data_IF_382047390680
#
_entry.id   IF_382047390680
#
_cell.length_a   1.000
_cell.length_b   1.000
_cell.length_c   1.000
_cell.angle_alpha   90.00
_cell.angle_beta   90.00
_cell.angle_gamma   90.00
#
_symmetry.space_group_name_H-M   'P 1'
#
loop_
_entity.id
_entity.type
_entity.pdbx_description
1 polymer ?
#
# COMPACT_ATOMS: atom_id res chain seq x y z
N UNK A 1 5.45 22.62 -5.92
CA UNK A 1 4.42 21.90 -6.42
C UNK A 1 4.22 22.42 -7.52
N UNK A 2 3.81 21.34 -8.71
CA UNK A 2 3.06 21.54 -10.08
C UNK A 2 1.49 21.55 -9.54
N UNK A 3 0.85 22.61 -9.97
CA UNK A 3 -0.41 22.99 -10.08
C UNK A 3 -1.10 21.47 -11.24
N UNK A 4 -1.06 20.60 -11.31
CA UNK A 4 -1.25 19.89 -12.55
C UNK A 4 -1.89 18.88 -11.79
N UNK A 5 -2.94 18.36 -12.61
CA UNK A 5 -3.98 17.60 -11.82
C UNK A 5 -3.67 16.15 -12.97
N UNK A 6 -3.49 15.10 -12.14
CA UNK A 6 -3.51 13.89 -12.88
C UNK A 6 -4.32 12.99 -13.41
N UNK A 7 -5.10 13.28 -14.72
CA UNK A 7 -6.36 12.75 -14.69
C UNK A 7 -6.49 11.43 -14.72
N UNK A 8 -5.55 10.31 -15.28
CA UNK A 8 -5.50 8.69 -14.94
C UNK A 8 -4.28 8.75 -14.83
N UNK A 9 -4.14 7.32 -14.12
CA UNK A 9 -3.00 6.93 -14.22
C UNK A 9 -3.12 5.00 -14.58
N UNK A 10 -2.36 4.51 -15.32
CA UNK A 10 -1.82 3.13 -16.15
C UNK A 10 -1.50 2.65 -14.93
N UNK A 11 -1.76 1.38 -14.06
CA UNK A 11 -1.24 0.70 -13.20
C UNK A 11 -0.41 -0.69 -14.03
N UNK A 12 1.01 -0.55 -14.12
CA UNK A 12 1.69 -1.31 -14.56
C UNK A 12 2.47 -2.75 -13.73
N UNK A 13 1.98 -2.60 -12.55
CA UNK A 13 2.12 -3.75 -11.38
C UNK A 13 1.04 -3.22 -10.30
N UNK A 14 0.65 -4.53 -9.80
CA UNK A 14 -0.63 -4.50 -9.01
C UNK A 14 -0.06 -3.46 -7.24
N UNK A 15 0.59 -2.80 -7.34
CA UNK A 15 1.57 -2.06 -6.28
C UNK A 15 1.07 -0.38 -7.06
N UNK A 16 0.97 -0.60 -8.11
CA UNK A 16 0.71 0.71 -8.89
C UNK A 16 -0.99 1.20 -8.75
N UNK A 17 -1.70 0.08 -8.11
CA UNK A 17 -3.29 0.08 -8.01
C UNK A 17 -3.75 0.66 -6.43
N UNK A 18 -2.54 1.23 -5.98
CA UNK A 18 -2.76 1.96 -4.33
C UNK A 18 -2.34 3.63 -4.68
N UNK A 19 -2.83 3.98 -5.38
CA UNK A 19 -3.01 5.68 -5.58
C UNK A 19 -3.92 6.35 -4.72
N UNK A 20 -3.39 7.12 -4.21
CA UNK A 20 -3.60 7.74 -2.93
C UNK A 20 -2.95 9.25 -3.36
N UNK A 21 -4.00 10.22 -2.37
CA UNK A 21 -3.94 11.47 -2.38
C UNK A 21 -2.53 11.64 -1.48
N UNK A 22 -1.94 11.16 -1.21
CA UNK A 22 -0.53 11.28 -0.01
C UNK A 22 0.26 10.52 -1.44
N UNK A 23 1.70 11.30 -1.11
CA UNK A 23 2.70 10.91 -2.00
C UNK A 23 4.02 10.46 -0.73
N UNK A 24 4.95 9.61 -0.40
CA UNK A 24 5.90 9.30 0.37
C UNK A 24 7.34 9.53 -0.82
N UNK A 25 7.89 10.99 -0.39
CA UNK A 25 9.44 11.24 -1.46
C UNK A 25 9.82 11.46 -0.66
N UNK A 26 11.63 10.87 -1.07
CA UNK A 26 12.61 11.19 -0.49
C UNK A 26 13.24 11.88 -0.78
N UNK A 27 13.81 13.32 -0.34
CA UNK A 27 14.66 14.86 -0.31
C UNK A 27 15.85 14.44 0.23
N UNK A 28 16.79 14.45 -0.06
CA UNK A 28 17.95 14.77 0.74
C UNK A 28 18.16 13.75 1.99
N UNK A 29 18.01 12.35 1.79
CA UNK A 29 18.32 10.99 2.90
C UNK A 29 16.74 11.26 3.37
N UNK A 30 16.09 12.11 3.49
CA UNK A 30 14.90 12.52 4.52
C UNK A 30 13.37 11.66 3.43
N UNK A 31 12.86 10.93 3.89
CA UNK A 31 11.59 9.83 3.44
C UNK A 31 10.24 10.56 3.93
N UNK A 32 9.27 11.31 3.33
CA UNK A 32 8.16 11.88 4.24
C UNK A 32 7.20 11.91 2.98
N UNK A 33 5.95 11.64 3.54
CA UNK A 33 4.53 11.81 3.14
C UNK A 33 3.87 12.80 3.00
N UNK A 34 3.97 13.35 1.69
CA UNK A 34 3.32 14.48 1.41
C UNK A 34 1.91 14.84 0.99
N UNK A 35 1.14 15.90 1.11
CA UNK A 35 -0.69 15.77 0.69
C UNK A 35 -0.14 15.73 -1.39
N UNK A 36 -0.89 14.93 -2.18
CA UNK A 36 -0.74 15.25 -3.45
C UNK A 36 -2.02 15.50 -4.09
N UNK A 37 -1.90 15.44 -5.21
CA UNK A 37 -3.61 15.59 -6.07
C UNK A 37 -3.46 13.81 -6.18
N UNK A 38 -5.36 13.35 -5.56
CA UNK A 38 -6.00 12.31 -6.60
C UNK A 38 -5.48 11.78 -8.11
N UNK A 39 -5.25 11.02 -8.48
CA UNK A 39 -5.49 10.58 -9.87
C UNK A 39 -7.43 10.63 -10.03
N UNK A 40 -8.13 10.96 -11.01
CA UNK A 40 -9.68 10.94 -11.44
C UNK A 40 -9.35 9.50 -11.60
N UNK A 41 -8.97 9.02 -12.20
CA UNK A 41 -8.93 7.50 -12.61
C UNK A 41 -7.94 6.70 -12.88
N UNK A 42 -7.71 5.62 -12.03
CA UNK A 42 -6.62 4.14 -12.41
C UNK A 42 -7.34 3.33 -12.92
N UNK A 43 -6.60 2.79 -13.78
CA UNK A 43 -6.99 2.01 -15.17
C UNK A 43 -5.35 0.85 -14.85
N UNK A 44 -6.37 -0.67 -15.06
CA UNK A 44 -6.22 -1.80 -14.46
C UNK A 44 -6.06 -2.76 -16.13
N UNK A 45 -4.83 -3.26 -16.60
CA UNK A 45 -4.87 -4.69 -17.77
C UNK A 45 -4.35 -5.52 -16.61
N UNK A 46 -5.20 -6.12 -16.09
CA UNK A 46 -4.85 -7.77 -15.77
C UNK A 46 -3.80 -8.54 -16.29
N UNK A 47 -3.79 -8.68 -17.61
CA UNK A 47 -3.06 -9.33 -18.49
C UNK A 47 -1.42 -8.66 -18.79
N UNK A 48 -1.38 -7.07 -18.54
CA UNK A 48 -0.20 -6.75 -18.46
C UNK A 48 0.34 -6.97 -16.49
N UNK A 49 -0.58 -6.57 -16.08
CA UNK A 49 -0.16 -7.27 -14.68
C UNK A 49 0.70 -8.85 -14.17
N UNK A 50 -0.18 -9.25 -14.97
CA UNK A 50 -0.13 -10.86 -14.68
C UNK A 50 1.56 -11.05 -15.73
N UNK A 51 1.78 -10.27 -16.55
CA UNK A 51 3.70 -10.28 -16.63
C UNK A 51 4.12 -9.40 -15.68
N UNK A 52 4.02 -9.05 -15.18
CA UNK A 52 4.39 -8.35 -13.83
C UNK A 52 5.48 -9.57 -13.47
N UNK A 53 7.05 -8.80 -12.89
CA UNK A 53 7.99 -9.51 -12.10
C UNK A 53 7.35 -10.46 -10.83
N UNK A 54 7.05 -11.63 -10.56
CA UNK A 54 6.78 -11.98 -9.63
C UNK A 54 7.00 -10.95 -8.12
N UNK A 55 8.47 -11.27 -7.98
CA UNK A 55 8.79 -10.51 -6.69
C UNK A 55 8.16 -9.18 -6.71
N UNK A 56 7.66 -8.26 -8.04
CA UNK A 56 6.87 -6.92 -7.40
C UNK A 56 5.69 -7.29 -7.08
N UNK A 57 4.56 -8.48 -7.59
CA UNK A 57 3.31 -8.98 -6.88
C UNK A 57 3.73 -9.14 -5.80
N UNK A 58 4.61 -9.90 -5.15
CA UNK A 58 4.97 -10.69 -3.78
C UNK A 58 5.13 -9.01 -3.03
N UNK A 59 5.55 -8.09 -3.55
CA UNK A 59 6.00 -6.99 -2.63
C UNK A 59 4.40 -6.32 -2.57
N UNK A 60 3.45 -6.42 -3.51
CA UNK A 60 2.77 -5.21 -3.28
C UNK A 60 1.85 -6.26 -2.63
N UNK A 61 1.29 -7.48 -2.53
CA UNK A 61 0.70 -8.69 -1.47
C UNK A 61 1.55 -8.35 -0.40
N UNK A 62 2.37 -8.05 0.06
CA UNK A 62 3.06 -7.40 1.30
C UNK A 62 3.01 -6.50 1.57
N UNK A 63 2.58 -5.55 1.01
CA UNK A 63 2.53 -4.35 0.91
C UNK A 63 0.82 -3.85 1.99
N UNK A 64 0.11 -4.65 1.15
CA UNK A 64 -1.49 -4.78 1.37
C UNK A 64 -1.56 -5.53 2.92
N UNK A 65 -1.08 -6.55 2.83
CA UNK A 65 -1.60 -7.12 4.26
C UNK A 65 -1.02 -6.64 5.68
N UNK A 66 -0.05 -5.49 5.52
CA UNK A 66 0.40 -4.60 6.71
C UNK A 66 -0.92 -3.70 7.08
N UNK A 67 -2.31 -4.00 6.58
CA UNK A 67 -3.55 -3.21 6.78
C UNK A 67 -3.60 -4.08 8.12
N UNK A 68 -2.84 -5.03 8.46
CA UNK A 68 -4.19 -5.62 10.05
C UNK A 68 -3.20 -5.03 10.77
N UNK A 69 -1.77 -4.73 10.86
CA UNK A 69 -0.71 -3.98 12.02
C UNK A 69 -1.15 -2.78 11.78
N UNK A 70 -1.98 -2.26 10.86
CA UNK A 70 -1.85 -0.70 10.64
C UNK A 70 -3.20 -0.43 11.32
N UNK A 71 -4.19 -1.21 11.47
CA UNK A 71 -5.33 -1.49 12.06
C UNK A 71 -5.66 -1.30 13.55
N UNK A 72 -4.42 -2.23 13.73
CA UNK A 72 -4.12 -1.89 15.41
C UNK A 72 -3.37 -1.24 15.89
N UNK A 73 -2.61 -0.39 15.10
CA UNK A 73 -1.77 0.46 15.76
C UNK A 73 -2.62 1.87 15.59
N UNK A 74 -3.48 2.02 14.86
CA UNK A 74 -4.27 2.91 14.13
C UNK A 74 -5.22 3.20 15.72
N UNK A 75 -6.13 2.49 15.72
CA UNK A 75 -6.85 1.93 17.28
C UNK A 75 -6.39 2.33 18.26
N UNK A 76 -4.86 1.78 18.71
CA UNK A 76 -4.20 1.93 19.59
C UNK A 76 -3.62 3.03 19.83
N UNK A 77 -3.44 3.79 18.86
CA UNK A 77 -2.54 5.20 19.06
C UNK A 77 -4.80 6.17 19.63
N UNK A 78 -4.97 5.72 18.80
CA UNK A 78 -6.90 6.25 19.11
C UNK A 78 -7.22 6.42 20.45
N UNK A 79 -6.84 5.07 21.30
CA UNK A 79 -7.52 4.71 22.61
C UNK A 79 -6.59 5.17 24.05
N UNK A 80 -4.87 5.38 23.05
CA UNK A 80 -3.73 6.19 24.25
C UNK A 80 -3.96 7.59 24.18
N UNK A 81 -3.60 7.86 23.05
CA UNK A 81 -3.18 9.73 22.43
C UNK A 81 -4.78 9.82 21.98
N UNK A 82 -5.53 9.69 22.13
CA UNK A 82 -7.15 10.66 21.35
C UNK A 82 -6.61 11.26 20.08
N UNK A 83 -6.26 10.68 19.32
CA UNK A 83 -5.80 10.47 17.69
C UNK A 83 -7.35 10.18 16.74
N UNK A 84 -7.39 10.96 15.57
CA UNK A 84 -8.98 10.35 15.11
C UNK A 84 -8.76 9.09 14.66
N UNK A 85 -9.45 8.46 14.36
CA UNK A 85 -9.70 7.01 14.03
C UNK A 85 -10.99 6.94 12.93
N UNK A 86 -10.61 6.06 12.22
CA UNK A 86 -12.07 5.87 11.00
C UNK A 86 -12.12 4.68 10.07
N UNK A 87 -12.82 4.14 11.00
CA UNK A 87 -12.75 2.65 10.56
C UNK A 87 -13.15 2.27 9.22
N UNK A 88 -14.32 3.34 8.87
CA UNK A 88 -15.10 2.80 7.19
C UNK A 88 -14.04 2.02 6.45
N UNK A 89 -12.73 2.39 6.03
CA UNK A 89 -11.79 1.83 4.93
C UNK A 89 -12.11 0.00 5.52
N UNK A 90 -11.03 -0.01 6.82
CA UNK A 90 -11.42 -1.46 7.63
C UNK A 90 -12.81 -2.46 7.13
N UNK A 91 -13.45 -2.10 6.99
CA UNK A 91 -15.18 -2.82 6.96
C UNK A 91 -15.59 -2.79 5.85
N UNK A 92 -14.44 -2.00 4.49
CA UNK A 92 -14.92 -2.29 3.38
C UNK A 92 -13.53 -3.89 2.83
N UNK A 93 -12.46 -2.97 3.41
CA UNK A 93 -11.42 -4.13 2.95
C UNK A 93 -11.74 -5.60 3.99
N UNK A 94 -11.82 -5.90 5.20
CA UNK A 94 -12.56 -6.97 5.59
C UNK A 94 -13.25 -7.85 4.43
N UNK A 95 -14.29 -7.72 4.09
CA UNK A 95 -14.88 -8.55 2.82
C UNK A 95 -14.34 -9.22 1.93
N UNK A 96 -12.74 -8.73 1.42
CA UNK A 96 -11.85 -9.29 0.82
C UNK A 96 -10.61 -10.06 1.33
N UNK A 97 -9.99 -9.62 2.69
CA UNK A 97 -9.09 -9.60 3.04
C UNK A 97 -8.87 -11.64 3.17
N UNK A 98 -9.63 -12.27 3.91
CA UNK A 98 -9.76 -13.99 4.29
C UNK A 98 -9.80 -14.47 2.91
N UNK A 99 -10.25 -13.76 1.59
CA UNK A 99 -9.68 -14.39 -0.19
C UNK A 99 -8.87 -14.19 -0.03
N UNK A 100 -7.76 -12.74 -0.11
CA UNK A 100 -7.13 -12.84 -0.54
C UNK A 100 -6.18 -13.61 0.45
N UNK A 101 -6.26 -13.40 1.67
CA UNK A 101 -4.77 -14.25 2.38
C UNK A 101 -5.11 -16.00 1.49
N UNK A 102 -6.00 -16.35 1.32
CA UNK A 102 -6.10 -17.94 0.94
C UNK A 102 -5.64 -18.16 -0.10
N UNK A 103 -6.00 -17.13 -0.96
CA UNK A 103 -5.43 -16.79 -2.79
C UNK A 103 -4.06 -16.69 -2.72
N UNK A 104 -2.98 -16.42 -1.52
CA UNK A 104 -1.57 -16.14 -1.61
C UNK A 104 -1.15 -16.65 -2.64
N UNK A 105 -1.47 -18.26 -3.05
CA UNK A 105 -0.24 -18.99 -3.61
C UNK A 105 -0.93 -18.74 -5.16
N UNK A 106 -2.21 -18.26 -5.47
CA UNK A 106 -2.56 -18.05 -7.02
C UNK A 106 -2.17 -16.64 -7.18
N UNK A 107 -1.96 -15.68 -6.45
CA UNK A 107 -0.99 -14.20 -6.34
C UNK A 107 0.11 -14.33 -6.82
N UNK A 108 0.59 -15.55 -6.18
CA UNK A 108 2.31 -15.61 -6.40
C UNK A 108 2.58 -16.16 -8.00
N UNK A 109 1.64 -17.23 -8.18
CA UNK A 109 1.21 -17.64 -9.22
C UNK A 109 1.13 -16.84 -10.83
N UNK A 110 0.82 -15.72 -10.47
CA UNK A 110 0.13 -14.50 -11.63
C UNK A 110 -1.39 -15.18 -12.53
N UNK A 111 -2.14 -16.14 -11.22
CA UNK A 111 -3.61 -16.14 -11.32
C UNK A 111 -4.48 -14.88 -11.69
N UNK A 112 -4.92 -14.73 -13.04
CA UNK A 112 -5.92 -13.41 -13.25
C UNK A 112 -6.51 -13.27 -12.54
N UNK A 113 -7.65 -14.15 -11.78
CA UNK A 113 -8.64 -13.74 -11.10
C UNK A 113 -8.21 -13.55 -9.65
N UNK A 114 -6.82 -14.03 -8.81
CA UNK A 114 -6.29 -13.56 -7.99
C UNK A 114 -5.94 -12.45 -8.13
N UNK A 115 -4.90 -12.21 -9.28
CA UNK A 115 -4.46 -10.48 -9.46
C UNK A 115 -4.96 -9.58 -8.75
N UNK A 116 -6.59 -9.90 -9.89
CA UNK A 116 -7.87 -8.87 -9.60
C UNK A 116 -8.40 -8.58 -8.50
N UNK A 117 -8.03 -9.75 -7.54
CA UNK A 117 -8.54 -9.73 -6.30
C UNK A 117 -7.55 -8.33 -5.32
N UNK A 118 -6.16 -8.90 -5.74
CA UNK A 118 -5.15 -8.01 -5.24
C UNK A 118 -5.04 -6.63 -4.98
N UNK A 119 -5.42 -6.24 -6.50
CA UNK A 119 -5.86 -5.27 -7.40
C UNK A 119 -6.64 -4.62 -6.73
N UNK A 120 -8.04 -4.56 -6.85
CA UNK A 120 -8.92 -4.40 -6.20
C UNK A 120 -9.05 -3.79 -4.43
N UNK A 121 -8.34 -4.79 -3.82
CA UNK A 121 -7.96 -4.20 -2.32
C UNK A 121 -6.85 -3.03 -2.42
N UNK A 122 -6.11 -3.48 -2.94
CA UNK A 122 -5.09 -2.19 -3.14
C UNK A 122 -5.41 -0.62 -3.53
N UNK A 123 -6.74 -0.75 -4.68
CA UNK A 123 -7.40 0.19 -4.62
C UNK A 123 -8.30 0.81 -3.77
N UNK A 124 -9.05 -0.06 -3.13
CA UNK A 124 -9.91 -0.03 -2.12
C UNK A 124 -8.58 0.60 -0.62
N UNK A 125 -7.79 0.34 -0.35
CA UNK A 125 -6.92 1.06 0.57
C UNK A 125 -6.23 2.28 0.09
N UNK A 126 -6.04 2.30 -1.44
CA UNK A 126 -5.71 3.54 -1.71
C UNK A 126 -7.24 5.03 -1.68
N UNK A 127 -8.52 4.61 -1.99
CA UNK A 127 -9.36 5.56 -2.14
C UNK A 127 -9.58 5.38 -0.06
N UNK A 128 -9.64 4.95 0.56
CA UNK A 128 -9.87 4.43 2.15
C UNK A 128 -8.37 5.97 2.45
N UNK A 129 -7.58 6.03 2.02
CA UNK A 129 -5.97 6.77 2.41
C UNK A 129 -6.79 7.74 2.14
N UNK A 130 -7.06 8.07 0.64
CA UNK A 130 -7.51 9.74 -0.01
C UNK A 130 -9.20 10.22 0.86
N UNK A 131 -10.18 8.89 1.55
CA UNK A 131 -11.14 9.51 2.00
C UNK A 131 -10.67 9.61 3.29
N UNK A 132 -9.90 9.35 3.97
CA UNK A 132 -9.81 9.70 5.66
C UNK A 132 -8.61 10.74 5.34
N UNK A 133 -8.12 11.29 4.87
CA UNK A 133 -7.09 12.06 4.66
C UNK A 133 -5.52 11.86 5.17
N UNK A 134 -5.68 10.47 5.43
CA UNK A 134 -4.50 10.22 6.26
C UNK A 134 -3.59 8.52 5.98
N UNK A 135 -2.76 8.52 6.17
CA UNK A 135 -1.96 7.11 5.28
C UNK A 135 -2.29 6.11 6.57
N UNK A 136 -2.88 6.35 7.85
CA UNK A 136 -2.98 4.99 9.03
C UNK A 136 -3.96 4.10 8.39
N UNK A 137 -4.38 4.56 7.42
CA UNK A 137 -5.32 3.02 6.63
C UNK A 137 -4.72 1.88 6.28
N UNK A 138 -3.11 1.89 5.91
CA UNK A 138 -1.74 1.04 5.79
C UNK A 138 -0.53 1.41 5.71
N UNK A 139 -0.67 2.31 6.95
CA UNK A 139 0.93 2.58 6.93
C UNK A 139 1.07 3.48 8.77
N UNK A 140 1.31 2.35 9.42
CA UNK A 140 1.81 2.65 10.71
C UNK A 140 3.08 2.46 11.24
N UNK A 141 3.22 1.79 12.06
CA UNK A 141 4.34 1.13 12.68
C UNK A 141 5.44 0.51 11.66
N UNK A 142 4.92 -0.60 10.75
CA UNK A 142 5.48 -1.28 9.74
C UNK A 142 6.39 0.11 9.06
N UNK A 143 5.92 0.54 8.25
CA UNK A 143 6.28 1.44 7.35
C UNK A 143 7.42 2.30 7.76
N UNK A 144 7.13 2.67 9.64
CA UNK A 144 7.74 3.16 10.38
C UNK A 144 9.34 2.55 10.52
N UNK A 145 9.74 1.13 10.72
CA UNK A 145 10.40 0.21 9.66
C UNK A 145 10.98 0.19 8.57
N UNK A 146 10.40 0.37 8.24
CA UNK A 146 10.60 0.56 6.07
C UNK A 146 11.31 1.57 5.60
N UNK A 147 10.36 2.73 6.30
CA UNK A 147 11.61 4.19 6.72
C UNK A 147 12.79 4.64 6.85
N UNK A 148 12.69 3.76 8.67
CA UNK A 148 13.96 3.87 8.77
C UNK A 148 15.16 3.06 7.93
N UNK A 149 15.00 2.06 7.37
CA UNK A 149 15.51 1.16 6.59
C UNK A 149 16.30 2.39 5.43
N UNK A 150 15.28 2.85 5.02
CA UNK A 150 15.26 4.00 3.73
C UNK A 150 16.46 5.16 4.10
N UNK A 151 16.05 5.59 5.36
CA UNK A 151 17.18 6.57 5.54
C UNK A 151 18.19 5.99 6.32
N UNK A 152 18.59 5.37 6.73
CA UNK A 152 19.94 4.51 7.54
C UNK A 152 20.63 3.90 7.43
N UNK A 153 19.71 2.56 7.10
CA UNK A 153 20.41 1.27 6.79
C UNK A 153 20.37 0.70 4.92
N UNK A 154 20.75 2.20 4.36
CA UNK A 154 20.90 1.34 3.10
C UNK A 154 21.73 0.65 2.60
N UNK A 155 23.01 0.91 3.10
CA UNK A 155 24.12 0.14 3.11
C UNK A 155 24.03 -1.63 3.61
N UNK A 156 22.87 -2.03 4.34
CA UNK A 156 22.91 -3.23 4.86
C UNK A 156 21.78 -3.56 4.07
N UNK A 157 20.98 -3.50 3.51
CA UNK A 157 20.01 -3.44 2.80
C UNK A 157 19.73 -3.43 0.95
N UNK A 158 21.00 -3.38 0.29
CA UNK A 158 21.00 -3.32 -0.99
C UNK A 158 20.06 -3.60 -1.90
N UNK A 159 18.73 -3.20 -2.57
CA UNK A 159 17.49 -3.56 -3.58
C UNK A 159 16.81 -4.05 -2.94
N UNK A 160 16.63 -4.05 -1.62
CA UNK A 160 15.35 -4.10 -1.31
C UNK A 160 13.89 -3.27 -1.53
N UNK A 161 12.72 -3.65 -1.60
CA UNK A 161 12.05 -3.22 -2.37
C UNK A 161 10.73 -2.23 -1.52
N UNK A 162 10.04 -1.16 -1.10
CA UNK A 162 9.11 -0.89 0.11
C UNK A 162 8.29 -1.98 0.31
N UNK A 163 7.62 -2.93 -0.48
CA UNK A 163 6.56 -3.84 0.16
C UNK A 163 7.59 -4.82 0.54
N UNK A 164 8.68 -5.54 0.33
CA UNK A 164 9.34 -6.44 0.64
C UNK A 164 9.46 -6.18 2.29
N UNK A 165 10.50 -4.57 2.60
CA UNK A 165 10.69 -4.18 4.15
C UNK A 165 9.37 -3.77 4.72
N UNK A 166 8.06 -3.61 3.46
CA UNK A 166 7.05 -3.56 4.65
C UNK A 166 6.43 -5.20 5.18
N UNK A 167 6.49 -6.04 4.31
CA UNK A 167 6.10 -7.27 4.65
C UNK A 167 6.90 -8.12 5.70
N UNK A 168 8.37 -7.61 5.56
CA UNK A 168 9.05 -8.56 6.74
C UNK A 168 8.57 -7.59 7.95
N UNK A 169 8.27 -6.24 8.31
CA UNK A 169 8.18 -6.05 9.49
C UNK A 169 6.44 -5.88 9.92
N UNK A 170 5.91 -6.82 9.23
CA UNK A 170 4.46 -6.58 9.51
C UNK A 170 3.97 -8.19 10.12
N UNK A 171 5.33 -8.67 9.67
CA UNK A 171 5.49 -10.26 10.65
C UNK A 171 6.16 -10.08 12.12
#
# INVERSE_FOLDING_TARGET
FLEKKVYSVFATTPMNAYTTGTASISFKGIKKSLVAHYAQGVFFDLEVLSKCPKRLTAAAFADVICRTTAQVDWLMSHKLLNTDYQPTPYYLLALYENEMIKNASSIASGDINALALLTRISAIMGLGTSFTQTTHVGSMGEHGISHYIDMFAKDIHPGTSHGEQVGIATI
#
